data_IF_125908942955
#
_entry.id   IF_125908942955
#
_cell.length_a   1.000
_cell.length_b   1.000
_cell.length_c   1.000
_cell.angle_alpha   90.00
_cell.angle_beta   90.00
_cell.angle_gamma   90.00
#
_symmetry.space_group_name_H-M   'P 1'
#
loop_
_entity.id
_entity.type
_entity.pdbx_description
1 polymer ?
#
# COMPACT_ATOMS: atom_id res chain seq x y z
N UNK A 1 -25.94 10.11 -0.29
CA UNK A 1 -24.95 9.31 -0.89
C UNK A 1 -23.95 8.30 0.48
N UNK A 2 -24.50 6.98 0.36
CA UNK A 2 -24.50 6.27 1.52
C UNK A 2 -23.07 6.22 1.89
N UNK A 3 -22.10 6.11 0.88
CA UNK A 3 -20.57 6.24 1.09
C UNK A 3 -19.83 7.75 1.97
N UNK A 4 -20.60 8.59 1.70
CA UNK A 4 -20.15 9.93 2.30
C UNK A 4 -20.09 9.95 4.03
N UNK A 5 -19.11 10.53 4.53
CA UNK A 5 -19.39 10.14 6.37
C UNK A 5 -18.53 9.49 6.57
N UNK A 6 -18.56 9.31 7.77
CA UNK A 6 -18.06 8.42 8.28
C UNK A 6 -17.87 6.81 7.64
N UNK A 7 -18.69 6.07 6.97
CA UNK A 7 -18.38 4.96 6.31
C UNK A 7 -17.55 5.06 5.57
N UNK A 8 -17.36 6.15 4.68
CA UNK A 8 -16.15 6.56 4.00
C UNK A 8 -14.86 6.50 4.47
N UNK A 9 -14.59 7.26 5.80
CA UNK A 9 -13.58 7.08 6.83
C UNK A 9 -13.49 5.20 7.27
N UNK A 10 -14.26 5.29 7.28
CA UNK A 10 -14.27 2.99 8.30
C UNK A 10 -12.98 2.40 6.12
N UNK A 11 -13.70 2.85 5.00
CA UNK A 11 -13.23 2.37 4.26
C UNK A 11 -11.77 2.53 3.93
N UNK A 12 -11.49 4.05 4.56
CA UNK A 12 -10.08 4.67 3.89
C UNK A 12 -9.09 4.04 4.94
N UNK A 13 -9.69 3.78 6.51
CA UNK A 13 -8.69 3.31 7.13
C UNK A 13 -8.68 1.89 7.09
N UNK A 14 -9.63 1.26 6.62
CA UNK A 14 -9.51 -0.44 6.33
C UNK A 14 -8.75 -0.89 5.22
N UNK A 15 -8.62 0.21 4.17
CA UNK A 15 -7.80 0.57 3.28
C UNK A 15 -8.64 -0.52 2.28
N UNK A 16 -10.06 -0.92 2.39
CA UNK A 16 -10.67 -1.57 1.32
C UNK A 16 -11.11 -1.03 0.00
N UNK A 17 -11.67 -1.87 -0.51
CA UNK A 17 -11.55 -1.94 -2.00
C UNK A 17 -13.41 -0.98 -2.75
N UNK A 18 -13.27 0.67 -3.42
CA UNK A 18 -14.04 0.98 -3.48
C UNK A 18 -15.16 0.37 -4.16
N UNK A 19 -16.51 0.23 -4.05
CA UNK A 19 -17.85 0.13 -4.75
C UNK A 19 -17.40 0.66 -6.12
N UNK A 20 -17.33 1.99 -5.86
CA UNK A 20 -17.27 2.81 -7.55
C UNK A 20 -15.92 3.25 -7.84
N UNK A 21 -14.86 2.37 -8.04
CA UNK A 21 -13.41 2.75 -8.40
C UNK A 21 -13.27 3.25 -9.56
N UNK A 22 -12.47 3.89 -9.73
CA UNK A 22 -11.68 5.05 -10.51
C UNK A 22 -10.42 3.93 -11.13
N UNK A 23 -10.52 3.91 -12.12
CA UNK A 23 -9.49 3.30 -13.56
C UNK A 23 -8.47 3.89 -13.31
N UNK A 24 -6.95 3.57 -12.90
CA UNK A 24 -5.77 4.11 -13.26
C UNK A 24 -5.03 3.64 -13.92
N UNK A 25 -4.28 4.79 -15.01
CA UNK A 25 -3.29 4.07 -15.77
C UNK A 25 -1.79 3.07 -15.17
N UNK A 26 -1.58 1.88 -15.51
CA UNK A 26 -0.53 1.66 -15.18
C UNK A 26 0.42 1.58 -15.82
N UNK A 27 0.95 2.37 -16.84
CA UNK A 27 2.30 3.00 -18.11
C UNK A 27 1.81 4.44 -18.13
N UNK A 28 2.67 4.86 -18.42
CA UNK A 28 2.09 6.06 -18.97
C UNK A 28 2.42 6.03 -20.76
N UNK A 29 1.87 7.24 -21.36
CA UNK A 29 1.50 7.10 -22.78
C UNK A 29 1.01 7.84 -23.59
N UNK A 30 0.44 7.24 -25.26
CA UNK A 30 -0.31 8.22 -25.93
C UNK A 30 -1.94 7.10 -25.61
N UNK A 31 -3.03 7.84 -25.29
CA UNK A 31 -4.18 7.62 -25.06
C UNK A 31 -5.13 7.20 -26.63
N UNK A 32 -5.49 5.76 -26.94
CA UNK A 32 -6.49 5.92 -27.61
C UNK A 32 -7.50 5.20 -27.36
N UNK A 33 -8.99 5.72 -28.26
CA UNK A 33 -10.56 5.02 -27.85
C UNK A 33 -10.63 4.11 -28.84
N UNK A 34 -10.94 2.97 -28.30
CA UNK A 34 -11.02 2.14 -29.54
C UNK A 34 -13.02 1.69 -28.74
N UNK A 35 -13.64 1.31 -29.63
CA UNK A 35 -15.02 0.88 -29.39
C UNK A 35 -15.06 -0.79 -29.56
N UNK A 36 -15.84 -0.90 -28.49
CA UNK A 36 -16.36 -2.44 -28.22
C UNK A 36 -17.52 -3.19 -28.77
N UNK A 37 -17.12 -3.81 -29.03
CA UNK A 37 -18.38 -4.68 -29.50
C UNK A 37 -19.44 -4.88 -28.75
N UNK A 38 -19.62 -4.92 -27.60
CA UNK A 38 -20.48 -4.47 -26.48
C UNK A 38 -20.60 -3.24 -26.24
N UNK A 39 -21.25 -2.52 -27.11
CA UNK A 39 -21.79 -1.47 -26.89
C UNK A 39 -21.59 -0.37 -25.46
N UNK A 40 -21.71 -0.91 -24.52
CA UNK A 40 -21.67 -0.09 -23.05
C UNK A 40 -20.16 0.20 -22.55
N UNK A 41 -19.13 -0.48 -22.96
CA UNK A 41 -17.81 -0.09 -22.88
C UNK A 41 -16.89 0.19 -24.14
N UNK A 42 -16.25 1.15 -23.81
CA UNK A 42 -15.22 1.82 -24.44
C UNK A 42 -14.08 1.35 -23.65
N UNK A 43 -12.78 0.49 -24.56
CA UNK A 43 -11.29 0.24 -24.71
C UNK A 43 -10.28 1.46 -24.91
N UNK A 44 -9.95 1.61 -23.43
CA UNK A 44 -8.98 3.20 -23.63
C UNK A 44 -7.53 2.14 -23.83
N UNK A 45 -7.15 2.22 -24.77
CA UNK A 45 -5.97 1.85 -25.02
C UNK A 45 -4.72 2.66 -25.03
N UNK A 46 -3.53 2.42 -24.21
CA UNK A 46 -2.63 3.28 -23.65
C UNK A 46 -1.15 2.92 -24.58
N UNK A 47 -0.44 3.53 -25.20
CA UNK A 47 0.89 3.11 -25.46
C UNK A 47 1.78 4.11 -25.41
N UNK A 48 2.51 3.10 -24.76
CA UNK A 48 3.99 3.40 -23.92
C UNK A 48 4.65 4.01 -25.35
N UNK A 49 6.00 4.55 -25.12
CA UNK A 49 7.10 4.84 -25.80
C UNK A 49 8.05 3.97 -26.15
N UNK A 50 8.26 2.92 -25.38
CA UNK A 50 8.72 1.00 -25.71
C UNK A 50 8.03 0.40 -26.56
N UNK A 51 6.88 0.53 -26.74
CA UNK A 51 6.24 -0.36 -27.22
C UNK A 51 4.90 -1.11 -26.77
N UNK A 52 5.14 -0.82 -25.40
CA UNK A 52 4.37 -1.83 -24.16
C UNK A 52 2.95 -1.05 -24.57
N UNK A 53 1.61 -1.50 -24.51
CA UNK A 53 0.63 -1.77 -24.43
C UNK A 53 -0.46 -2.08 -23.39
N UNK A 54 -1.48 -1.12 -22.96
CA UNK A 54 -2.18 -1.77 -21.81
C UNK A 54 -4.01 -1.15 -22.21
N UNK A 55 -5.04 -1.99 -21.99
CA UNK A 55 -5.82 -1.98 -22.34
C UNK A 55 -7.31 -2.13 -21.54
N UNK A 56 -7.55 -0.52 -21.40
CA UNK A 56 -8.71 -0.98 -19.84
C UNK A 56 -10.06 -0.72 -20.47
N UNK A 57 -10.93 -1.82 -20.28
CA UNK A 57 -12.50 -1.55 -20.58
C UNK A 57 -13.18 -0.73 -19.68
N UNK A 58 -13.71 0.66 -19.89
CA UNK A 58 -14.30 1.34 -18.77
C UNK A 58 -15.62 1.93 -19.65
N UNK A 59 -16.82 2.00 -18.43
CA UNK A 59 -17.84 3.49 -18.93
C UNK A 59 -17.55 4.33 -19.90
N UNK A 60 -18.40 4.38 -21.19
CA UNK A 60 -18.25 5.77 -21.93
C UNK A 60 -18.45 7.00 -20.58
N UNK A 61 -19.45 6.68 -19.76
CA UNK A 61 -19.49 8.11 -18.70
C UNK A 61 -18.26 8.34 -18.26
N UNK A 62 -18.38 9.51 -17.54
CA UNK A 62 -17.40 9.51 -16.65
C UNK A 62 -15.56 9.84 -16.65
N UNK A 63 -15.43 9.81 -18.06
CA UNK A 63 -13.96 10.24 -18.40
C UNK A 63 -13.22 10.73 -18.42
N UNK A 64 -12.01 11.03 -17.68
CA UNK A 64 -10.66 11.63 -17.24
C UNK A 64 -10.15 12.17 -18.74
N UNK A 65 -10.00 11.39 -19.28
CA UNK A 65 -8.98 11.45 -20.24
C UNK A 65 -9.95 11.70 -21.65
N UNK A 66 -9.21 11.93 -22.87
CA UNK A 66 -9.43 12.47 -24.41
C UNK A 66 -8.41 11.45 -25.11
N UNK A 67 -9.29 10.80 -26.30
CA UNK A 67 -8.39 10.25 -27.37
C UNK A 67 -7.02 11.41 -27.99
N UNK A 68 -6.57 10.78 -27.91
CA UNK A 68 -4.73 11.22 -27.96
C UNK A 68 -4.16 11.84 -27.69
N UNK A 69 -4.94 12.46 -25.75
CA UNK A 69 -3.44 12.76 -25.24
C UNK A 69 -2.87 12.03 -24.36
N UNK A 70 -1.35 12.14 -24.68
CA UNK A 70 -0.34 12.11 -23.70
C UNK A 70 -0.54 12.12 -21.88
N UNK A 71 -0.44 11.05 -21.46
CA UNK A 71 -1.03 10.77 -19.77
C UNK A 71 0.60 10.17 -19.50
N UNK A 72 0.66 10.44 -18.02
CA UNK A 72 1.82 9.71 -17.01
C UNK A 72 0.66 8.45 -16.74
N UNK A 73 2.11 7.06 -15.67
CA UNK A 73 1.38 6.51 -15.18
C UNK A 73 0.79 6.80 -13.45
N UNK A 74 -0.24 6.49 -13.32
CA UNK A 74 -1.00 6.79 -12.15
C UNK A 74 -2.10 8.07 -12.73
N UNK A 75 -2.30 7.87 -13.78
CA UNK A 75 -3.12 9.54 -14.12
C UNK A 75 -4.53 8.50 -13.85
N UNK A 76 -5.67 9.09 -13.48
CA UNK A 76 -6.55 8.86 -13.36
C UNK A 76 -7.82 8.91 -14.74
N UNK A 77 -8.22 7.24 -15.47
CA UNK A 77 -8.64 7.52 -16.57
C UNK A 77 -10.37 7.67 -16.54
N UNK A 78 -11.09 7.50 -15.23
CA UNK A 78 -12.44 7.57 -14.79
C UNK A 78 -12.52 8.54 -13.72
N UNK A 79 -13.87 9.09 -13.65
CA UNK A 79 -14.10 9.33 -12.42
C UNK A 79 -14.46 7.87 -11.49
N UNK A 80 -14.16 8.30 -10.05
CA UNK A 80 -14.58 7.51 -8.80
C UNK A 80 -13.68 7.59 -7.55
N UNK A 81 -14.01 6.80 -6.78
CA UNK A 81 -12.99 6.21 -5.47
C UNK A 81 -11.84 5.67 -6.01
N UNK A 82 -10.66 6.17 -5.95
CA UNK A 82 -9.69 5.37 -6.06
C UNK A 82 -8.99 4.19 -4.82
N UNK A 83 -8.59 3.03 -5.63
CA UNK A 83 -8.41 1.90 -4.42
C UNK A 83 -6.40 2.07 -4.26
N UNK A 84 -6.61 1.97 -2.67
CA UNK A 84 -5.55 2.18 -1.79
C UNK A 84 -4.20 1.85 -2.48
N UNK A 85 -4.64 0.18 -2.73
CA UNK A 85 -3.58 -0.63 -3.06
C UNK A 85 -3.21 -0.45 -4.40
N UNK A 86 -4.19 0.29 -5.05
CA UNK A 86 -3.31 0.20 -6.79
C UNK A 86 -3.07 1.60 -6.80
N UNK A 87 -2.89 2.47 -5.94
CA UNK A 87 -2.50 3.74 -5.50
C UNK A 87 -0.95 3.80 -5.42
N UNK A 88 -0.84 2.67 -4.15
CA UNK A 88 0.23 2.00 -3.57
C UNK A 88 1.38 1.62 -4.68
N UNK A 89 0.93 0.65 -5.53
CA UNK A 89 1.26 -0.23 -6.82
C UNK A 89 1.92 1.04 -7.56
N UNK A 90 1.12 2.15 -8.39
CA UNK A 90 1.52 2.24 -9.17
C UNK A 90 2.12 3.81 -8.69
N UNK A 91 1.62 4.67 -8.11
CA UNK A 91 2.07 5.83 -7.47
C UNK A 91 3.29 5.76 -6.58
N UNK A 92 3.35 4.50 -5.61
CA UNK A 92 4.29 4.31 -4.71
C UNK A 92 3.74 4.70 -3.26
N UNK A 93 4.12 4.73 -2.31
CA UNK A 93 4.11 4.76 -0.92
C UNK A 93 3.61 6.45 -0.25
N UNK A 94 4.11 7.20 -0.62
CA UNK A 94 4.11 8.80 -0.64
C UNK A 94 2.79 9.25 -1.38
N UNK A 95 2.19 8.95 -2.53
CA UNK A 95 1.06 8.98 -3.17
C UNK A 95 0.29 8.42 -2.06
N UNK A 96 0.52 7.55 -1.52
CA UNK A 96 -1.08 6.70 -0.98
C UNK A 96 -1.22 7.34 0.62
N UNK A 97 0.35 7.98 1.41
CA UNK A 97 -0.01 8.88 2.44
C UNK A 97 -1.05 9.96 2.08
N UNK A 98 -0.59 11.00 0.95
CA UNK A 98 -1.15 12.01 0.90
C UNK A 98 -2.61 11.42 0.31
N UNK A 99 -2.68 10.45 -0.62
CA UNK A 99 -4.11 10.13 -0.60
C UNK A 99 -4.87 9.96 0.67
N UNK A 100 -4.74 9.03 1.56
CA UNK A 100 -5.42 8.31 2.63
C UNK A 100 -5.38 10.09 3.53
N UNK A 101 -4.52 10.42 4.04
CA UNK A 101 -4.20 11.92 4.43
C UNK A 101 -5.80 12.53 4.23
N UNK A 102 -5.26 13.13 2.57
CA UNK A 102 -6.19 14.36 2.04
C UNK A 102 -7.57 13.94 1.77
N UNK A 103 -8.31 12.45 1.70
CA UNK A 103 -9.56 11.95 1.37
C UNK A 103 -10.18 11.82 2.77
N UNK A 104 -9.77 11.97 3.78
CA UNK A 104 -10.20 11.04 5.42
C UNK A 104 -10.36 12.95 5.63
N UNK A 105 -9.69 13.85 5.64
CA UNK A 105 -9.83 15.60 6.36
C UNK A 105 -10.96 15.97 5.00
N UNK A 106 -10.96 15.62 4.12
CA UNK A 106 -12.00 15.86 2.69
C UNK A 106 -13.46 15.88 3.35
N UNK A 107 -13.29 14.23 4.08
CA UNK A 107 -14.92 13.96 4.52
C UNK A 107 -15.42 14.72 5.67
N UNK A 108 -14.08 14.79 6.71
CA UNK A 108 -14.45 15.75 7.93
C UNK A 108 -14.43 16.71 8.00
N UNK A 109 -14.07 17.47 6.75
CA UNK A 109 -14.50 18.98 6.76
C UNK A 109 -15.25 19.59 5.98
N UNK A 110 -16.27 17.84 4.81
CA UNK A 110 -17.42 18.08 4.95
C UNK A 110 -18.88 17.90 5.95
N UNK A 111 -18.31 17.71 6.51
CA UNK A 111 -19.37 17.21 8.19
C UNK A 111 -18.51 18.55 8.95
N UNK A 112 -18.11 20.19 8.76
CA UNK A 112 -17.93 20.70 9.42
C UNK A 112 -16.86 20.80 10.54
N UNK A 113 -15.94 19.78 10.72
CA UNK A 113 -14.93 19.08 11.89
C UNK A 113 -13.39 19.65 11.53
N UNK A 114 -12.90 20.21 11.62
CA UNK A 114 -11.68 20.43 11.17
C UNK A 114 -10.38 20.10 12.49
N UNK A 115 -9.70 18.90 11.61
CA UNK A 115 -8.95 17.84 11.93
C UNK A 115 -7.18 18.37 11.97
N UNK A 116 -6.34 18.75 12.72
CA UNK A 116 -5.05 18.89 12.15
C UNK A 116 -4.44 17.43 11.70
N UNK A 117 -3.81 17.47 10.66
CA UNK A 117 -3.02 16.28 9.41
C UNK A 117 -2.41 15.04 10.38
N UNK A 118 -1.60 15.93 11.42
CA UNK A 118 -0.80 14.52 12.52
C UNK A 118 -1.67 13.54 13.09
N UNK A 119 -3.40 13.69 13.21
CA UNK A 119 -3.90 13.12 13.80
C UNK A 119 -3.92 11.56 12.88
N UNK A 120 -4.14 12.19 11.87
CA UNK A 120 -4.29 11.04 10.51
C UNK A 120 -3.07 10.63 10.05
N UNK A 121 -1.85 11.26 10.05
CA UNK A 121 -0.51 10.76 9.73
C UNK A 121 -0.11 9.84 10.69
N UNK A 122 -0.10 9.87 11.82
CA UNK A 122 0.10 8.69 12.65
C UNK A 122 -0.69 7.50 12.28
N UNK A 123 -1.87 7.13 12.04
CA UNK A 123 -2.86 6.32 11.57
C UNK A 123 -2.27 5.61 10.43
N UNK A 124 -2.06 6.28 9.39
CA UNK A 124 -1.79 5.94 8.04
C UNK A 124 -0.45 5.62 8.25
N UNK A 125 0.76 6.17 8.83
CA UNK A 125 1.82 5.37 9.26
C UNK A 125 1.81 4.25 9.85
N UNK A 126 1.18 3.61 10.51
CA UNK A 126 1.11 2.31 11.24
C UNK A 126 0.22 1.10 10.07
N UNK A 127 -0.75 1.50 9.23
CA UNK A 127 -0.98 0.83 8.21
C UNK A 127 0.06 0.78 7.09
N UNK A 128 1.10 1.05 7.19
CA UNK A 128 2.30 1.50 5.97
C UNK A 128 3.46 0.78 6.83
N UNK A 129 3.51 0.20 7.99
CA UNK A 129 4.29 -0.22 9.03
C UNK A 129 4.97 -1.52 8.10
N UNK A 130 5.07 -2.24 7.87
CA UNK A 130 5.05 -3.60 7.42
C UNK A 130 5.69 -3.88 5.73
N UNK A 131 6.55 -4.41 5.65
CA UNK A 131 7.05 -4.79 4.17
C UNK A 131 6.53 -6.69 3.95
N UNK A 132 6.30 -6.81 2.85
CA UNK A 132 7.05 -8.32 2.49
C UNK A 132 8.15 -8.28 1.88
N UNK A 133 9.28 -9.52 2.48
CA UNK A 133 10.37 -9.23 1.71
C UNK A 133 10.34 -10.64 0.89
N UNK A 134 10.72 -10.24 -0.20
CA UNK A 134 11.13 -10.87 -1.56
C UNK A 134 12.50 -11.72 -1.66
N UNK A 135 13.55 -10.78 -1.25
CA UNK A 135 14.78 -11.81 -1.00
C UNK A 135 15.30 -11.35 0.11
N UNK A 136 15.86 -11.99 1.08
CA UNK A 136 16.01 -11.80 2.19
C UNK A 136 18.20 -11.24 2.20
N UNK A 137 18.23 -11.20 1.30
CA UNK A 137 19.60 -11.02 0.49
C UNK A 137 20.64 -11.87 1.31
N UNK A 138 21.80 -11.12 2.08
CA UNK A 138 22.71 -11.67 3.32
C UNK A 138 22.20 -11.21 4.48
N UNK A 139 20.99 -10.57 4.81
CA UNK A 139 20.40 -10.41 6.11
C UNK A 139 20.10 -11.70 6.95
N UNK A 140 20.08 -11.83 8.16
CA UNK A 140 19.08 -12.45 8.96
C UNK A 140 17.47 -13.16 9.07
N UNK A 141 16.99 -11.99 8.05
CA UNK A 141 15.41 -11.96 7.98
C UNK A 141 15.13 -13.57 7.22
N UNK A 142 14.07 -13.40 7.22
CA UNK A 142 13.43 -15.00 6.47
C UNK A 142 12.59 -14.17 5.05
N UNK A 143 13.23 -15.01 3.64
CA UNK A 143 12.28 -15.01 2.13
C UNK A 143 10.46 -15.02 2.72
N UNK A 144 9.73 -14.22 2.33
CA UNK A 144 8.34 -14.24 1.98
C UNK A 144 8.03 -13.76 3.63
N UNK A 145 8.75 -13.66 4.62
CA UNK A 145 8.03 -13.20 5.36
C UNK A 145 7.79 -11.65 5.55
N UNK A 146 6.83 -11.19 6.75
CA UNK A 146 6.53 -9.50 6.79
C UNK A 146 7.15 -9.07 7.93
N UNK A 147 7.83 -7.87 7.88
CA UNK A 147 8.81 -7.87 8.57
C UNK A 147 8.13 -5.58 8.99
N UNK A 148 8.69 -5.22 9.73
CA UNK A 148 8.90 -3.58 9.79
C UNK A 148 9.76 -3.05 9.29
N UNK A 149 9.10 -1.98 8.46
CA UNK A 149 10.23 -1.05 7.83
C UNK A 149 11.72 -0.52 8.26
N UNK A 150 11.31 -0.33 9.92
CA UNK A 150 12.48 -0.33 10.68
C UNK A 150 13.35 -1.00 10.65
N UNK A 151 12.60 -2.30 10.93
CA UNK A 151 13.62 -3.66 10.95
C UNK A 151 14.57 -3.85 9.94
N UNK A 152 14.09 -3.77 9.03
CA UNK A 152 14.22 -3.86 7.21
C UNK A 152 15.61 -3.36 7.15
N UNK A 153 15.24 -1.30 7.62
CA UNK A 153 16.34 -0.63 7.52
C UNK A 153 17.40 -1.17 8.38
N UNK A 154 17.43 -1.67 9.42
CA UNK A 154 17.91 -1.72 10.48
C UNK A 154 19.49 -3.18 9.80
N UNK A 155 18.45 -4.14 9.22
CA UNK A 155 19.28 -5.24 8.45
C UNK A 155 19.66 -4.72 7.41
N UNK A 156 19.22 -3.92 6.74
CA UNK A 156 20.19 -3.31 5.42
C UNK A 156 21.46 -2.13 5.74
N UNK A 157 21.47 -1.42 7.11
CA UNK A 157 22.25 -1.38 7.40
C UNK A 157 23.39 -1.73 8.20
N UNK A 158 23.53 -2.50 8.97
CA UNK A 158 24.17 -3.88 9.47
C UNK A 158 25.02 -4.74 8.16
N UNK A 159 24.33 -4.62 7.00
CA UNK A 159 24.73 -4.91 5.70
C UNK A 159 26.38 -4.45 4.91
N UNK A 160 25.33 -3.01 5.90
CA UNK A 160 26.48 -1.91 4.82
C UNK A 160 28.00 -1.88 5.80
N UNK A 161 27.26 -1.83 7.30
CA UNK A 161 28.88 -2.09 7.91
C UNK A 161 29.75 -3.48 7.77
N UNK A 162 28.80 -4.04 7.41
CA UNK A 162 29.64 -5.07 7.22
C UNK A 162 30.80 -5.25 5.91
N UNK A 163 30.04 -4.82 4.92
CA UNK A 163 30.66 -4.39 3.48
C UNK A 163 32.07 -3.35 3.77
N UNK A 164 31.38 -2.41 4.95
CA UNK A 164 32.78 -1.44 5.25
C UNK A 164 33.90 -2.09 5.49
N UNK A 165 33.57 -3.20 6.32
CA UNK A 165 34.69 -3.76 7.27
C UNK A 165 35.53 -4.36 6.03
N UNK A 166 35.06 -5.01 4.59
CA UNK A 166 35.50 -5.51 3.72
C UNK A 166 35.04 -7.33 3.91
N UNK A 167 34.00 -7.48 5.05
CA UNK A 167 33.11 -8.32 4.55
C UNK A 167 33.00 -8.72 2.79
N UNK A 168 33.13 -10.16 2.82
CA UNK A 168 32.48 -10.16 1.30
C UNK A 168 31.79 -11.54 1.13
N UNK A 169 30.85 -12.15 0.02
CA UNK A 169 30.31 -13.25 -0.04
C UNK A 169 31.16 -14.01 -0.74
N UNK A 170 31.28 -15.59 -0.71
CA UNK A 170 32.37 -16.39 -1.06
C UNK A 170 32.75 -16.61 -2.48
N UNK A 171 32.12 -16.05 -3.62
CA UNK A 171 32.43 -15.38 -4.62
C UNK A 171 33.36 -13.83 -4.68
N UNK A 172 33.23 -13.27 -3.81
CA UNK A 172 33.93 -12.02 -3.71
C UNK A 172 33.66 -10.69 -3.73
N UNK A 173 32.00 -10.88 -4.06
CA UNK A 173 30.95 -9.81 -4.39
C UNK A 173 30.79 -9.05 -3.13
N UNK A 174 30.57 -7.83 -3.03
CA UNK A 174 29.56 -7.13 -1.89
C UNK A 174 28.56 -8.13 -0.95
N UNK A 175 28.38 -7.62 0.24
CA UNK A 175 26.48 -8.67 0.88
C UNK A 175 25.59 -7.94 -0.10
N UNK A 176 24.90 -8.37 -0.15
CA UNK A 176 23.72 -8.10 -0.38
C UNK A 176 22.32 -7.77 0.23
N UNK A 177 21.24 -6.30 0.03
CA UNK A 177 20.70 -6.05 0.89
C UNK A 177 19.22 -7.08 0.51
N UNK A 178 18.90 -7.44 1.99
CA UNK A 178 16.97 -7.22 1.49
C UNK A 178 16.17 -6.57 0.87
N UNK A 179 15.80 -6.89 0.44
CA UNK A 179 14.70 -6.17 -0.45
C UNK A 179 12.98 -6.60 -0.29
N UNK A 180 11.90 -6.27 -0.43
CA UNK A 180 10.77 -6.08 -0.45
C UNK A 180 9.79 -5.51 -0.78
N UNK A 181 8.31 -6.11 -0.90
CA UNK A 181 7.38 -5.17 -1.22
C UNK A 181 6.47 -4.09 0.07
N UNK A 182 6.51 -3.08 -0.09
CA UNK A 182 5.56 -1.86 0.88
C UNK A 182 4.24 -2.49 0.89
N UNK A 183 4.07 -2.89 2.26
CA UNK A 183 2.46 -3.61 2.10
C UNK A 183 1.54 -2.10 2.96
N UNK A 184 0.29 -2.20 2.36
CA UNK A 184 -0.96 -1.30 2.81
C UNK A 184 -1.92 -2.49 3.77
N UNK A 185 -1.97 -2.18 4.89
CA UNK A 185 -2.54 -2.95 5.81
C UNK A 185 -3.91 -1.78 6.45
N UNK A 186 -5.57 -2.74 6.17
CA UNK A 186 -6.36 -1.66 7.32
C UNK A 186 -5.87 -1.88 8.86
N UNK A 187 -6.28 -1.01 9.35
CA UNK A 187 -5.94 -0.45 11.24
C UNK A 187 -6.60 -2.07 12.00
N UNK A 188 -7.52 -2.16 11.34
CA UNK A 188 -7.61 -3.91 12.09
C UNK A 188 -6.54 -4.90 12.00
N UNK A 189 -6.23 -4.95 10.90
CA UNK A 189 -5.20 -5.86 10.51
C UNK A 189 -3.72 -5.78 11.13
N UNK A 190 -3.46 -4.19 10.82
CA UNK A 190 -2.10 -3.93 11.55
C UNK A 190 -2.14 -3.56 12.98
N UNK A 191 -3.10 -3.52 13.81
CA UNK A 191 -3.45 -3.65 15.11
C UNK A 191 -3.18 -5.61 15.36
N UNK A 192 -3.78 -6.22 14.77
CA UNK A 192 -3.38 -7.73 15.09
C UNK A 192 -1.58 -7.82 14.42
N UNK A 193 -0.91 -7.23 13.96
CA UNK A 193 0.31 -7.84 13.13
C UNK A 193 1.10 -6.76 13.87
N UNK A 194 0.81 -6.45 15.19
CA UNK A 194 2.15 -5.75 16.15
C UNK A 194 2.94 -7.25 16.49
N UNK A 195 4.19 -6.69 17.38
CA UNK A 195 5.44 -8.08 17.66
C UNK A 195 4.83 -8.05 18.83
N UNK A 196 4.02 -7.64 19.67
CA UNK A 196 2.90 -8.34 21.07
C UNK A 196 2.34 -8.62 20.95
N UNK A 197 1.97 -10.01 21.15
CA UNK A 197 0.77 -10.89 21.51
C UNK A 197 0.11 -10.43 22.61
N UNK A 198 0.45 -9.66 23.63
CA UNK A 198 -0.81 -9.24 24.71
C UNK A 198 -1.52 -8.57 24.07
N UNK A 199 -0.89 -7.01 23.77
CA UNK A 199 -1.75 -6.28 22.71
C UNK A 199 -2.76 -6.75 21.62
N UNK A 200 -2.29 -7.58 20.67
CA UNK A 200 -2.91 -8.08 19.66
C UNK A 200 -4.43 -8.92 20.42
N UNK A 201 -3.79 -9.94 21.19
CA UNK A 201 -5.13 -10.44 22.41
C UNK A 201 -6.21 -9.42 23.01
N UNK A 202 -5.78 -8.54 23.18
CA UNK A 202 -6.48 -7.34 23.88
C UNK A 202 -7.50 -6.79 22.91
N UNK A 203 -7.28 -6.58 22.00
CA UNK A 203 -8.08 -5.96 21.05
C UNK A 203 -9.03 -7.05 20.19
N UNK A 204 -8.96 -8.03 19.27
CA UNK A 204 -9.69 -9.06 19.09
C UNK A 204 -8.70 -10.29 18.93
N UNK A 205 -9.48 -11.38 18.23
CA UNK A 205 -9.27 -12.73 18.32
C UNK A 205 -8.41 -13.04 19.57
N UNK A 206 -8.74 -13.06 20.98
CA UNK A 206 -7.65 -13.15 21.69
C UNK A 206 -7.42 -15.00 21.70
N UNK A 207 -7.93 -15.51 22.04
CA UNK A 207 -8.04 -17.14 21.98
C UNK A 207 -7.06 -17.55 20.32
N UNK A 208 -7.39 -17.37 19.33
CA UNK A 208 -6.39 -17.54 18.38
C UNK A 208 -5.05 -17.03 18.60
N UNK A 209 -4.58 -15.67 18.85
CA UNK A 209 -3.71 -15.25 19.37
C UNK A 209 -2.82 -15.88 20.29
N UNK A 210 -3.76 -15.73 21.57
CA UNK A 210 -3.14 -16.64 22.80
C UNK A 210 -2.65 -18.16 22.74
N UNK A 211 -3.05 -18.67 21.59
CA UNK A 211 -3.24 -19.83 21.36
C UNK A 211 -1.81 -20.17 20.21
N UNK A 212 -1.53 -19.38 19.35
CA UNK A 212 -0.29 -19.40 18.26
C UNK A 212 0.40 -18.52 18.88
N UNK A 213 0.58 -18.05 20.09
CA UNK A 213 1.71 -17.70 20.73
C UNK A 213 2.40 -18.49 21.71
N UNK A 214 1.27 -19.65 22.47
CA UNK A 214 1.79 -20.83 23.05
C UNK A 214 2.29 -21.64 21.82
N UNK A 215 1.77 -21.95 21.28
CA UNK A 215 2.85 -22.87 19.86
C UNK A 215 4.03 -22.62 19.34
N UNK A 216 3.84 -20.77 19.44
CA UNK A 216 5.38 -20.80 18.83
C UNK A 216 6.42 -20.66 19.98
N UNK A 217 6.15 -20.41 20.94
CA UNK A 217 6.77 -20.27 22.13
C UNK A 217 7.00 -18.87 22.18
N UNK A 218 6.44 -18.05 21.99
CA UNK A 218 6.37 -16.30 21.92
C UNK A 218 6.82 -15.83 23.56
N UNK A 219 8.01 -14.69 23.58
CA UNK A 219 7.70 -13.85 24.48
C UNK A 219 7.32 -12.39 24.73
N UNK A 220 6.44 -12.04 25.20
CA UNK A 220 6.12 -10.53 25.10
C UNK A 220 6.94 -9.97 26.22
N UNK A 221 8.02 -9.13 25.48
CA UNK A 221 8.91 -8.45 26.31
C UNK A 221 8.16 -6.92 27.24
N UNK A 222 6.56 -6.59 27.43
CA UNK A 222 6.18 -5.76 27.54
C UNK A 222 6.86 -4.12 27.18
N UNK A 223 7.01 -4.16 26.11
CA UNK A 223 7.35 -2.28 25.79
C UNK A 223 6.31 -1.72 25.25
N UNK A 224 6.05 -0.47 25.20
CA UNK A 224 4.89 0.53 25.05
C UNK A 224 4.08 0.31 25.88
N UNK A 225 3.08 1.14 25.47
CA UNK A 225 1.79 0.85 25.92
C UNK A 225 0.90 -0.22 25.98
N UNK A 226 0.29 -1.21 26.58
CA UNK A 226 -0.24 -1.99 26.73
C UNK A 226 -1.60 -2.34 27.14
#
# INVERSE_FOLDING_TARGET
DITQGLPRVEELFEARKPKRMATLAEIGGRVKFEETSKGSLLNIVITADDGDTRTYAVPHTGLQVKDGDVIEAGTQLTYGALNPHDVLRIRGADAVYNYLIQEVLRVYRQQGVDINEKHIEVIVRQMMRKVRLEDAGDTKLLDGSMVDVLELDDANEEIDRRNAAGERQENGEPLRHATGTQLLMGITKASLATDSFLSAASFQETTKVLTEAAIKGKADHLVGLK
#
